data_IF_506546291972
#
_entry.id   IF_506546291972
#
_cell.length_a   1.000
_cell.length_b   1.000
_cell.length_c   1.000
_cell.angle_alpha   90.00
_cell.angle_beta   90.00
_cell.angle_gamma   90.00
#
_symmetry.space_group_name_H-M   'P 1'
#
loop_
_entity.id
_entity.type
_entity.pdbx_description
1 polymer ?
#
# COMPACT_ATOMS: atom_id res chain seq x y z
N UNK A 1 17.42 -7.04 53.46
CA UNK A 1 16.90 -7.70 52.25
C UNK A 1 15.58 -7.38 51.65
N UNK A 2 15.73 -6.05 50.86
CA UNK A 2 14.63 -5.92 50.57
C UNK A 2 14.41 -6.10 49.04
N UNK A 3 13.47 -7.01 48.33
CA UNK A 3 13.87 -7.62 46.90
C UNK A 3 13.32 -5.80 46.18
N UNK A 4 14.03 -5.84 44.30
CA UNK A 4 13.67 -5.11 44.21
C UNK A 4 12.56 -5.06 43.03
N UNK A 5 11.22 -4.43 43.50
CA UNK A 5 10.30 -4.21 42.48
C UNK A 5 10.09 -3.46 41.19
N UNK A 6 9.93 -4.36 40.18
CA UNK A 6 10.46 -3.84 38.57
C UNK A 6 9.33 -2.89 38.89
N UNK A 7 9.44 -1.86 37.64
CA UNK A 7 8.30 -0.88 37.44
C UNK A 7 7.87 -0.94 36.08
N UNK A 8 7.99 -2.46 35.48
CA UNK A 8 7.36 -2.53 34.05
C UNK A 8 6.16 -3.00 34.00
N UNK A 9 5.11 -3.39 35.24
CA UNK A 9 3.98 -3.82 35.16
C UNK A 9 3.03 -3.29 35.35
N UNK A 10 2.39 -1.76 35.26
CA UNK A 10 1.60 -0.70 34.99
C UNK A 10 1.20 -0.69 33.85
N UNK A 11 1.02 -1.25 32.77
CA UNK A 11 0.85 -0.20 31.40
C UNK A 11 -0.55 -1.25 30.89
N UNK A 12 -1.23 -1.94 31.57
CA UNK A 12 -2.05 -3.19 31.00
C UNK A 12 -3.46 -3.05 31.05
N UNK A 13 -3.70 -1.74 32.20
CA UNK A 13 -4.65 -1.80 32.63
C UNK A 13 -5.96 -0.78 31.54
N UNK A 14 -5.22 0.04 30.53
CA UNK A 14 -5.99 1.21 30.16
C UNK A 14 -6.25 1.02 28.36
N UNK A 15 -6.06 -0.22 27.63
CA UNK A 15 -5.97 -0.45 26.80
C UNK A 15 -7.62 -0.83 26.60
N UNK A 16 -8.07 -1.99 26.82
CA UNK A 16 -9.15 -2.69 26.49
C UNK A 16 -10.61 -2.46 26.51
N UNK A 17 -10.30 -0.85 27.20
CA UNK A 17 -11.81 -0.17 26.99
C UNK A 17 -11.78 0.74 26.20
N UNK A 18 -10.77 0.83 25.14
CA UNK A 18 -10.89 1.69 24.32
C UNK A 18 -11.32 0.85 22.65
N UNK A 19 -11.10 0.13 22.61
CA UNK A 19 -11.09 -1.14 21.58
C UNK A 19 -12.53 -1.50 21.37
N UNK A 20 -13.86 -1.67 21.73
CA UNK A 20 -14.91 -1.92 21.39
C UNK A 20 -15.35 -0.32 20.28
N UNK A 21 -15.48 0.35 20.72
CA UNK A 21 -15.92 1.76 19.76
C UNK A 21 -15.69 1.61 18.60
N UNK A 22 -13.96 1.93 18.66
CA UNK A 22 -13.29 2.06 17.43
C UNK A 22 -13.50 0.97 16.38
N UNK A 23 -13.43 -0.35 16.62
CA UNK A 23 -13.54 -1.41 15.64
C UNK A 23 -15.30 -1.48 15.39
N UNK A 24 -16.34 -1.05 16.06
CA UNK A 24 -17.47 -0.74 15.56
C UNK A 24 -17.88 0.30 14.69
N UNK A 25 -16.66 1.44 14.50
CA UNK A 25 -16.95 2.85 13.63
C UNK A 25 -16.15 1.91 12.23
N UNK A 26 -15.20 1.12 12.14
CA UNK A 26 -14.61 0.88 11.27
C UNK A 26 -15.50 -0.33 10.03
N UNK A 27 -16.24 -0.67 11.03
CA UNK A 27 -17.36 -1.72 10.53
C UNK A 27 -18.21 -1.23 9.60
N UNK A 28 -18.56 -0.09 9.64
CA UNK A 28 -19.19 0.42 8.46
C UNK A 28 -19.05 1.55 7.36
N UNK A 29 -17.54 1.92 7.34
CA UNK A 29 -17.52 2.45 6.25
C UNK A 29 -16.84 1.27 5.63
N UNK A 30 -17.62 0.75 4.33
CA UNK A 30 -17.49 -0.14 2.95
C UNK A 30 -16.56 0.60 2.36
N UNK A 31 -15.39 0.64 1.64
CA UNK A 31 -14.62 1.38 0.54
C UNK A 31 -15.30 1.34 -0.53
N UNK A 32 -15.89 2.47 -0.82
CA UNK A 32 -16.40 2.30 -2.18
C UNK A 32 -15.58 3.22 -3.27
N UNK A 33 -15.23 2.35 -4.15
CA UNK A 33 -14.48 2.56 -4.90
C UNK A 33 -15.21 3.58 -6.00
N UNK A 34 -14.52 4.99 -6.00
CA UNK A 34 -15.69 6.34 -6.78
C UNK A 34 -15.29 6.05 -8.14
N UNK A 35 -14.04 5.97 -8.39
CA UNK A 35 -13.25 5.81 -9.47
C UNK A 35 -12.22 5.15 -9.82
N UNK A 36 -12.36 4.51 -10.98
CA UNK A 36 -11.05 3.93 -11.16
C UNK A 36 -10.44 4.28 -12.81
N UNK A 37 -9.24 4.89 -12.84
CA UNK A 37 -8.85 5.16 -14.02
C UNK A 37 -7.89 4.48 -14.69
N UNK A 38 -7.37 4.25 -16.07
CA UNK A 38 -5.86 3.40 -16.82
C UNK A 38 -4.99 4.59 -16.88
N UNK A 39 -4.02 4.76 -15.80
CA UNK A 39 -2.69 5.99 -16.45
C UNK A 39 -1.88 5.46 -16.92
N UNK A 40 -1.17 5.82 -17.99
CA UNK A 40 0.01 5.27 -18.71
C UNK A 40 0.82 6.35 -17.67
N UNK A 41 1.84 5.03 -17.11
CA UNK A 41 3.25 5.42 -16.43
C UNK A 41 4.63 4.75 -16.50
N UNK A 42 5.76 5.70 -16.63
CA UNK A 42 6.92 5.43 -17.33
C UNK A 42 7.59 4.98 -15.91
N UNK A 43 8.43 3.97 -16.12
CA UNK A 43 9.33 3.35 -14.76
C UNK A 43 10.64 4.32 -14.96
N UNK A 44 10.62 5.18 -14.00
CA UNK A 44 11.66 5.89 -13.37
C UNK A 44 12.98 5.54 -13.10
N UNK A 45 12.96 4.42 -12.40
CA UNK A 45 13.85 3.98 -11.52
C UNK A 45 12.91 2.08 -11.00
N UNK A 46 14.05 1.11 -10.99
CA UNK A 46 13.53 0.18 -10.50
C UNK A 46 15.25 -0.44 -9.49
N UNK A 47 14.27 -0.69 -7.93
CA UNK A 47 15.43 -0.54 -7.04
C UNK A 47 14.79 -2.55 -6.03
N UNK A 48 16.03 -3.29 -6.24
CA UNK A 48 16.15 -4.54 -5.38
C UNK A 48 15.83 -4.29 -4.28
N UNK A 49 14.69 -4.33 -3.40
CA UNK A 49 14.52 -4.40 -1.89
C UNK A 49 14.70 -5.37 -1.09
N UNK A 50 14.53 -6.81 -1.67
CA UNK A 50 14.92 -8.14 -1.23
C UNK A 50 14.64 -9.29 -1.83
N UNK A 51 14.46 -10.23 -1.01
CA UNK A 51 13.97 -11.63 -1.34
C UNK A 51 12.70 -12.35 -0.60
N UNK A 52 11.92 -12.75 -1.05
CA UNK A 52 10.77 -13.09 0.22
C UNK A 52 10.74 -14.79 -0.45
N UNK A 53 11.04 -16.11 0.45
CA UNK A 53 11.12 -17.25 -0.57
C UNK A 53 12.18 -17.51 -2.12
N UNK A 54 11.31 -17.77 -3.06
CA UNK A 54 12.11 -17.76 -4.39
C UNK A 54 11.67 -16.48 -5.17
N UNK A 55 10.52 -15.50 -4.98
CA UNK A 55 10.39 -14.30 -5.72
C UNK A 55 10.91 -13.19 -5.12
N UNK A 56 11.38 -12.54 -5.93
CA UNK A 56 12.71 -11.18 -5.73
C UNK A 56 11.07 -9.86 -5.58
N UNK A 57 12.21 -8.82 -4.39
CA UNK A 57 11.36 -7.95 -4.00
C UNK A 57 11.41 -6.73 -4.57
N UNK A 58 11.24 -6.17 -5.39
CA UNK A 58 11.76 -4.60 -6.53
C UNK A 58 10.63 -3.66 -5.68
N UNK A 59 11.08 -2.08 -5.56
CA UNK A 59 10.38 -0.95 -5.22
C UNK A 59 10.62 -0.38 -7.05
N UNK A 60 9.70 0.50 -7.27
CA UNK A 60 9.64 0.78 -8.78
C UNK A 60 9.41 2.30 -8.62
N UNK A 61 9.52 3.39 -8.62
CA UNK A 61 9.15 4.92 -9.10
C UNK A 61 8.86 4.84 -10.61
N UNK A 62 7.51 5.07 -10.68
CA UNK A 62 6.93 5.52 -12.01
C UNK A 62 6.68 6.62 -11.73
N UNK A 63 6.51 6.96 -13.15
CA UNK A 63 6.08 8.51 -13.68
C UNK A 63 4.93 8.72 -14.53
N UNK A 64 3.48 9.54 -13.45
CA UNK A 64 2.52 9.74 -14.43
C UNK A 64 2.88 10.63 -15.25
N UNK A 65 1.60 10.90 -16.29
CA UNK A 65 1.72 11.82 -17.24
C UNK A 65 1.34 13.63 -17.28
N UNK A 66 0.93 13.70 -15.61
CA UNK A 66 0.94 14.84 -15.26
C UNK A 66 2.42 15.24 -14.40
N UNK A 67 3.26 14.03 -14.40
CA UNK A 67 4.21 14.58 -13.65
C UNK A 67 4.57 14.01 -12.00
N UNK A 68 3.61 13.17 -11.53
CA UNK A 68 3.35 12.85 -10.39
C UNK A 68 4.27 11.81 -10.53
N UNK A 69 4.91 11.72 -9.13
CA UNK A 69 6.04 9.99 -9.13
C UNK A 69 5.46 9.10 -8.40
N UNK A 70 5.01 8.10 -8.34
CA UNK A 70 4.41 6.87 -7.86
C UNK A 70 5.48 5.61 -7.27
N UNK A 71 5.70 5.21 -6.23
CA UNK A 71 6.53 4.20 -5.87
C UNK A 71 5.59 3.36 -5.19
N UNK A 72 5.80 1.87 -6.16
CA UNK A 72 5.18 0.33 -5.69
C UNK A 72 6.16 -0.42 -5.30
N UNK A 73 6.21 -1.04 -4.20
CA UNK A 73 6.46 -2.35 -4.43
C UNK A 73 5.67 -3.60 -5.05
N UNK A 74 7.00 -4.29 -5.78
CA UNK A 74 6.30 -5.23 -6.83
C UNK A 74 6.74 -5.94 -6.49
N UNK A 75 6.23 -7.67 -6.58
CA UNK A 75 7.22 -9.42 -6.89
C UNK A 75 8.26 -9.04 -8.08
N UNK A 76 8.94 -9.97 -8.49
CA UNK A 76 9.09 -10.67 -9.61
C UNK A 76 7.59 -11.21 -10.79
N UNK A 77 7.03 -11.06 -11.89
CA UNK A 77 7.81 -10.12 -12.87
C UNK A 77 7.99 -8.98 -12.86
N UNK A 78 8.47 -7.59 -12.92
CA UNK A 78 8.24 -6.70 -12.94
C UNK A 78 8.60 -5.85 -14.08
N UNK A 79 8.28 -4.62 -14.55
CA UNK A 79 8.61 -3.69 -15.47
C UNK A 79 10.29 -3.00 -16.06
N UNK A 80 10.58 -3.29 -16.90
CA UNK A 80 12.29 -2.75 -17.29
C UNK A 80 12.18 -1.11 -16.51
N UNK A 81 13.01 -0.89 -16.55
CA UNK A 81 13.70 1.20 -16.59
C UNK A 81 13.46 1.84 -17.78
N UNK A 82 12.68 2.56 -17.68
CA UNK A 82 12.03 3.24 -18.95
C UNK A 82 10.62 2.39 -19.36
N UNK A 83 10.14 1.38 -19.48
CA UNK A 83 9.08 0.91 -19.92
C UNK A 83 7.85 1.44 -19.57
N UNK A 84 6.74 1.77 -20.51
CA UNK A 84 5.42 2.33 -20.06
C UNK A 84 4.38 1.13 -19.61
N UNK A 85 3.99 1.54 -18.47
CA UNK A 85 3.25 0.25 -18.57
C UNK A 85 1.72 1.18 -17.81
N UNK A 86 0.89 0.22 -17.74
CA UNK A 86 -0.76 0.82 -17.37
C UNK A 86 -0.53 0.71 -15.87
N UNK A 87 -1.06 1.97 -15.24
CA UNK A 87 -1.34 2.04 -13.68
C UNK A 87 -2.94 2.17 -13.32
N UNK A 88 -3.18 1.67 -12.68
CA UNK A 88 -5.09 2.21 -12.24
C UNK A 88 -4.74 3.22 -11.02
N UNK A 89 -5.82 3.77 -11.41
CA UNK A 89 -5.49 5.17 -10.17
C UNK A 89 -7.21 4.65 -9.68
N UNK A 90 -7.47 4.30 -8.47
CA UNK A 90 -8.70 4.42 -7.61
C UNK A 90 -9.05 5.16 -6.68
N UNK A 91 -9.41 5.92 -6.82
CA UNK A 91 -10.18 6.97 -6.06
C UNK A 91 -11.30 6.29 -4.75
N UNK A 92 -10.49 5.94 -3.98
CA UNK A 92 -11.09 4.76 -2.94
C UNK A 92 -11.82 5.96 -1.81
N UNK A 93 -13.30 5.74 -1.44
CA UNK A 93 -13.81 7.32 -0.16
C UNK A 93 -14.19 5.82 1.09
N UNK A 94 -13.32 6.43 1.79
CA UNK A 94 -13.36 5.86 3.28
C UNK A 94 -14.18 6.60 4.57
N UNK A 95 -15.31 6.25 4.47
CA UNK A 95 -16.35 7.47 4.83
C UNK A 95 -16.63 9.05 4.58
N UNK A 96 -16.22 9.78 4.86
CA UNK A 96 -15.66 11.33 5.07
C UNK A 96 -14.81 11.40 3.80
N UNK A 97 -13.69 10.79 3.83
CA UNK A 97 -12.46 10.96 3.38
C UNK A 97 -12.43 10.15 2.00
N UNK A 98 -11.71 11.06 0.73
CA UNK A 98 -11.23 10.21 -0.24
C UNK A 98 -9.80 9.88 -0.33
N UNK A 99 -9.24 8.76 -0.15
CA UNK A 99 -8.09 8.47 -0.86
C UNK A 99 -7.51 7.94 -2.23
N UNK A 100 -6.32 8.50 -3.08
CA UNK A 100 -5.97 7.98 -4.12
C UNK A 100 -5.26 6.47 -3.93
N UNK A 101 -5.14 5.62 -4.74
CA UNK A 101 -4.28 4.80 -4.50
C UNK A 101 -4.15 4.43 -5.72
N UNK A 102 -2.95 3.99 -6.13
CA UNK A 102 -2.32 3.25 -7.01
C UNK A 102 -1.57 1.76 -7.45
N UNK A 103 -2.46 1.12 -8.49
CA UNK A 103 -2.02 0.13 -8.71
C UNK A 103 -1.89 -0.38 -10.11
N UNK A 104 -0.78 -1.42 -9.65
CA UNK A 104 -0.06 -1.68 -11.41
C UNK A 104 -0.87 -3.35 -11.36
N UNK A 105 -1.49 -3.68 -12.54
CA UNK A 105 -2.45 -4.45 -13.29
C UNK A 105 -1.10 -5.10 -13.92
N UNK A 106 -0.24 -6.10 -13.44
CA UNK A 106 0.53 -7.25 -13.58
C UNK A 106 -0.12 -8.42 -14.16
N UNK A 107 -1.41 -8.18 -14.64
CA UNK A 107 -2.12 -9.35 -15.17
C UNK A 107 -2.01 -9.01 -16.44
N UNK A 108 -2.99 -7.43 -16.81
CA UNK A 108 -2.93 -6.73 -18.12
C UNK A 108 -1.72 -6.73 -19.02
N UNK A 109 -0.12 -6.46 -18.24
CA UNK A 109 0.87 -6.16 -18.90
C UNK A 109 1.83 -7.26 -19.33
N UNK A 110 1.29 -8.56 -18.48
CA UNK A 110 2.03 -9.97 -18.53
C UNK A 110 0.89 -10.69 -20.25
N UNK A 111 -0.09 -9.77 -20.45
CA UNK A 111 -0.69 -10.47 -21.71
C UNK A 111 -0.89 -9.76 -22.74
N UNK A 112 0.22 -8.29 -22.24
CA UNK A 112 0.39 -7.49 -23.41
C UNK A 112 -0.53 -6.57 -23.84
N UNK A 113 -1.58 -6.64 -22.89
CA UNK A 113 -2.97 -5.64 -23.53
C UNK A 113 -2.79 -4.20 -23.07
#
# INVERSE_FOLDING_TARGET
>A
MLQFINPRARAIGAALIILPPLLWLSLRAKPEILDSEALPATVLQVREQGQIGNERIYELTFRLEDGESVSLTLREPVPAQGDTVTLLRETIQTGHNSEVNYRFERQAWELGE
#
